data_IF_574626567872
#
_entry.id   IF_574626567872
#
_cell.length_a   1.000
_cell.length_b   1.000
_cell.length_c   1.000
_cell.angle_alpha   90.00
_cell.angle_beta   90.00
_cell.angle_gamma   90.00
#
_symmetry.space_group_name_H-M   'P 1'
#
loop_
_entity.id
_entity.type
_entity.pdbx_description
1 polymer ?
#
# COMPACT_ATOMS: atom_id res chain seq x y z
N UNK A 1 1.66 -19.01 -7.97
CA UNK A 1 1.92 -17.88 -8.25
C UNK A 1 0.51 -16.71 -8.83
N UNK A 2 1.52 -15.57 -8.11
CA UNK A 2 0.33 -14.31 -8.15
C UNK A 2 0.29 -14.44 -9.45
N UNK A 3 -0.51 -13.55 -10.36
CA UNK A 3 -1.04 -13.24 -11.43
C UNK A 3 -0.06 -11.81 -11.56
N UNK A 4 0.89 -11.43 -12.94
CA UNK A 4 1.29 -10.27 -13.04
C UNK A 4 0.08 -9.48 -13.45
N UNK A 5 -0.03 -8.14 -13.21
CA UNK A 5 -0.52 -6.69 -14.10
C UNK A 5 -1.43 -7.30 -15.86
N UNK A 6 -0.14 -7.16 -16.31
CA UNK A 6 0.03 -7.88 -17.84
C UNK A 6 -0.98 -8.86 -18.55
N UNK A 7 -0.79 -10.15 -17.45
CA UNK A 7 -1.53 -10.78 -17.72
C UNK A 7 -2.87 -10.98 -16.84
N UNK A 8 -3.30 -10.24 -15.95
CA UNK A 8 -4.56 -10.06 -15.50
C UNK A 8 -5.28 -8.68 -16.48
N UNK A 9 -4.18 -7.66 -16.99
CA UNK A 9 -5.34 -6.84 -18.17
C UNK A 9 -5.55 -7.65 -19.76
N UNK A 10 -4.35 -8.78 -19.96
CA UNK A 10 -4.81 -9.83 -21.28
C UNK A 10 -5.92 -9.94 -20.78
N UNK A 11 -6.05 -10.91 -19.61
CA UNK A 11 -7.31 -11.92 -19.23
C UNK A 11 -8.41 -10.63 -19.07
N UNK A 12 -8.39 -9.40 -18.50
CA UNK A 12 -9.62 -8.76 -19.03
C UNK A 12 -10.37 -8.37 -20.58
N UNK A 13 -8.92 -7.99 -21.21
CA UNK A 13 -9.31 -7.57 -22.20
C UNK A 13 -10.23 -9.10 -22.71
N UNK A 14 -9.72 -10.31 -22.92
CA UNK A 14 -10.06 -11.81 -23.66
C UNK A 14 -11.39 -11.95 -22.79
N UNK A 15 -11.52 -11.58 -21.97
CA UNK A 15 -13.13 -12.03 -21.28
C UNK A 15 -14.03 -10.76 -21.78
N UNK A 16 -13.73 -9.82 -22.29
CA UNK A 16 -14.68 -8.44 -22.37
C UNK A 16 -14.99 -8.51 -23.93
N UNK A 17 -14.07 -9.08 -25.15
CA UNK A 17 -14.27 -9.46 -26.56
C UNK A 17 -14.65 -10.91 -26.46
N UNK A 18 -14.40 -11.97 -25.55
CA UNK A 18 -14.57 -13.13 -26.20
C UNK A 18 -13.79 -13.79 -26.94
N UNK A 19 -12.72 -13.04 -27.13
CA UNK A 19 -11.64 -13.80 -28.21
C UNK A 19 -9.80 -13.81 -27.80
N UNK A 20 -9.12 -14.44 -28.29
CA UNK A 20 -7.76 -14.32 -27.41
C UNK A 20 -6.71 -13.54 -28.13
N UNK A 21 -6.29 -12.52 -27.16
CA UNK A 21 -4.96 -11.47 -26.43
C UNK A 21 -4.54 -11.65 -28.12
N UNK A 22 -4.70 -10.83 -29.63
CA UNK A 22 -3.50 -11.21 -30.16
C UNK A 22 -2.79 -10.04 -30.35
N UNK A 23 -2.79 -8.98 -29.92
CA UNK A 23 -1.79 -7.46 -29.60
C UNK A 23 -2.00 -6.70 -30.91
N UNK A 24 -2.47 -7.04 -31.74
CA UNK A 24 -2.49 -6.74 -33.26
C UNK A 24 -4.26 -5.84 -33.64
N UNK A 25 -5.33 -6.10 -32.86
CA UNK A 25 -6.20 -5.40 -32.75
C UNK A 25 -6.03 -4.56 -31.91
N UNK A 26 -6.25 -3.09 -32.41
CA UNK A 26 -6.45 -1.47 -32.43
C UNK A 26 -7.32 -1.65 -31.02
N UNK A 27 -8.40 -1.96 -30.38
CA UNK A 27 -8.80 -2.24 -29.65
C UNK A 27 -8.31 -2.73 -28.01
N UNK A 28 -7.96 -4.26 -28.83
CA UNK A 28 -7.36 -4.78 -27.92
C UNK A 28 -6.25 -4.16 -27.20
N UNK A 29 -5.24 -3.43 -27.77
CA UNK A 29 -4.46 -2.61 -27.45
C UNK A 29 -4.73 -1.77 -25.83
N UNK A 30 -5.60 -0.46 -27.08
CA UNK A 30 -6.48 0.52 -25.61
C UNK A 30 -6.69 -0.22 -24.62
N UNK A 31 -7.74 -1.12 -24.70
CA UNK A 31 -7.92 -1.96 -23.41
C UNK A 31 -6.89 -2.28 -22.36
N UNK A 32 -5.97 -2.96 -22.96
CA UNK A 32 -4.88 -3.00 -22.35
C UNK A 32 -4.53 -2.54 -21.26
N UNK A 33 -3.99 -1.39 -21.98
CA UNK A 33 -3.23 0.09 -21.87
C UNK A 33 -4.09 0.84 -21.17
N UNK A 34 -5.79 0.67 -20.91
CA UNK A 34 -6.04 1.34 -19.98
C UNK A 34 -6.80 0.58 -18.69
N UNK A 35 -6.76 -0.53 -18.87
CA UNK A 35 -6.49 -1.24 -17.62
C UNK A 35 -5.39 -1.16 -16.83
N UNK A 36 -4.23 -1.10 -17.69
CA UNK A 36 -3.10 -0.71 -16.57
C UNK A 36 -2.79 0.63 -16.03
N UNK A 37 -3.69 1.50 -17.21
CA UNK A 37 -3.20 2.84 -16.32
C UNK A 37 -4.30 3.31 -15.36
N UNK A 38 -5.43 2.56 -15.53
CA UNK A 38 -6.65 2.44 -14.00
C UNK A 38 -5.72 1.77 -13.05
N UNK A 39 -5.36 0.23 -12.76
CA UNK A 39 -4.49 0.29 -11.81
C UNK A 39 -3.31 0.72 -11.48
N UNK A 40 -2.49 2.09 -12.05
CA UNK A 40 -1.42 2.58 -11.66
C UNK A 40 -2.26 3.96 -11.03
N UNK A 41 -3.50 4.26 -11.51
CA UNK A 41 -4.33 5.19 -11.09
C UNK A 41 -4.96 4.88 -9.69
N UNK A 42 -4.97 3.31 -9.91
CA UNK A 42 -5.88 2.67 -7.96
C UNK A 42 -4.82 2.95 -7.16
N UNK A 43 -3.44 2.14 -7.45
CA UNK A 43 -2.33 2.17 -6.68
C UNK A 43 -1.75 3.66 -6.14
N UNK A 44 -2.28 4.83 -6.58
CA UNK A 44 -2.21 5.90 -5.80
C UNK A 44 -3.12 6.40 -5.34
N UNK A 45 -4.36 5.99 -5.29
CA UNK A 45 -5.48 6.33 -4.30
C UNK A 45 -5.07 5.34 -2.57
N UNK A 46 -4.57 4.39 -2.75
CA UNK A 46 -4.12 4.07 -1.70
C UNK A 46 -3.68 4.93 -0.36
N UNK A 47 -4.16 5.11 1.15
CA UNK A 47 -4.16 6.40 1.89
C UNK A 47 -2.92 6.24 2.42
N UNK A 48 -2.40 4.39 2.41
CA UNK A 48 -1.04 4.21 3.04
C UNK A 48 -0.11 5.23 2.13
N UNK A 49 0.85 5.66 3.02
CA UNK A 49 2.27 6.22 2.42
C UNK A 49 3.23 4.79 2.85
N UNK A 50 4.43 4.72 2.04
CA UNK A 50 5.42 3.77 2.08
C UNK A 50 6.44 4.72 3.05
N UNK A 51 7.06 4.42 4.39
CA UNK A 51 7.81 5.07 5.07
C UNK A 51 8.66 5.41 4.11
N UNK A 52 9.55 4.50 3.40
CA UNK A 52 10.48 4.90 2.57
C UNK A 52 10.21 6.05 2.20
N UNK A 53 9.54 7.05 1.37
CA UNK A 53 8.83 7.77 0.73
C UNK A 53 8.43 8.93 1.18
N UNK A 54 7.76 8.76 2.18
CA UNK A 54 7.72 9.98 3.46
C UNK A 54 7.08 9.67 4.81
N UNK A 55 7.82 10.41 6.03
CA UNK A 55 7.22 10.44 7.16
C UNK A 55 6.18 11.48 7.32
N UNK A 56 5.22 10.61 8.60
CA UNK A 56 3.83 11.46 9.24
C UNK A 56 5.44 12.95 9.75
N UNK A 57 4.28 13.56 10.68
CA UNK A 57 5.07 15.29 11.24
C UNK A 57 5.47 14.38 12.53
N UNK A 58 6.05 15.03 12.93
CA UNK A 58 6.74 13.85 14.75
C UNK A 58 5.77 14.09 15.61
N UNK A 59 4.92 15.12 15.15
CA UNK A 59 3.59 14.72 16.73
C UNK A 59 2.53 14.43 16.02
N UNK A 60 2.34 13.66 14.61
CA UNK A 60 1.22 12.99 14.26
C UNK A 60 0.97 11.90 14.56
N UNK A 61 -0.66 11.49 15.42
CA UNK A 61 -0.61 9.91 15.29
C UNK A 61 -1.35 9.24 14.21
N UNK A 62 -0.55 8.43 13.64
CA UNK A 62 -0.97 7.95 12.54
C UNK A 62 -1.30 6.05 12.29
N UNK A 63 -1.82 5.74 12.41
CA UNK A 63 -1.89 4.34 11.82
C UNK A 63 -0.72 3.70 11.30
N UNK A 64 0.11 2.38 11.33
CA UNK A 64 0.89 2.42 10.72
C UNK A 64 0.78 0.40 10.51
N UNK A 65 1.74 -0.02 9.57
CA UNK A 65 1.83 -1.52 9.33
C UNK A 65 3.09 -1.90 10.10
N UNK A 66 3.30 -3.08 10.80
CA UNK A 66 4.13 -3.60 11.20
C UNK A 66 4.89 -4.63 10.14
N UNK A 67 5.93 -4.45 10.34
CA UNK A 67 6.50 -5.38 9.42
C UNK A 67 6.86 -6.77 9.89
N UNK A 68 6.71 -6.90 11.11
CA UNK A 68 6.97 -8.45 11.74
C UNK A 68 5.49 -8.91 11.59
N UNK A 69 4.70 -8.89 11.76
CA UNK A 69 3.11 -9.54 11.43
C UNK A 69 2.26 -9.32 10.79
N UNK A 70 2.14 -7.90 10.41
CA UNK A 70 0.88 -6.80 8.95
C UNK A 70 0.06 -6.35 10.22
N UNK A 71 0.29 -6.63 11.80
CA UNK A 71 -0.63 -6.10 12.50
C UNK A 71 -0.72 -4.07 12.04
N UNK A 72 -1.88 -3.48 12.27
CA UNK A 72 -1.83 -2.46 12.14
C UNK A 72 -1.98 -1.70 13.16
N UNK A 73 -1.43 -0.79 14.07
CA UNK A 73 -1.12 -0.60 15.06
C UNK A 73 -1.54 1.87 14.93
N UNK A 74 -2.17 2.27 15.97
CA UNK A 74 -1.21 3.60 16.01
C UNK A 74 -0.29 3.76 16.68
N UNK A 75 0.45 4.96 16.33
CA UNK A 75 1.81 5.32 17.40
C UNK A 75 2.15 6.25 16.06
N UNK A 76 3.35 7.00 16.79
CA UNK A 76 4.09 8.24 16.76
C UNK A 76 5.76 7.02 16.18
N UNK A 77 5.77 7.69 14.60
CA UNK A 77 6.94 7.00 13.93
C UNK A 77 8.19 7.92 14.19
N UNK A 78 9.31 7.12 14.53
CA UNK A 78 10.77 7.74 14.42
C UNK A 78 11.66 6.74 14.01
N UNK A 79 12.69 7.69 13.48
CA UNK A 79 14.10 7.10 13.47
C UNK A 79 15.05 6.57 14.44
N UNK A 80 14.91 5.59 14.89
CA UNK A 80 16.17 4.82 15.54
C UNK A 80 17.18 4.94 15.27
N UNK A 81 18.48 5.19 16.15
CA UNK A 81 19.61 5.39 15.79
C UNK A 81 20.73 4.50 14.74
N UNK A 82 19.49 3.23 14.52
CA UNK A 82 20.10 2.49 13.84
C UNK A 82 19.50 2.62 12.20
N UNK A 83 18.59 3.52 12.21
CA UNK A 83 18.13 3.98 10.85
C UNK A 83 16.84 3.50 10.70
N UNK A 84 16.17 2.96 11.14
CA UNK A 84 15.08 2.14 11.21
C UNK A 84 13.53 2.95 11.57
N UNK A 85 13.17 2.71 10.90
CA UNK A 85 11.65 3.28 11.29
C UNK A 85 10.45 2.52 12.06
N UNK A 86 10.54 2.84 13.69
CA UNK A 86 10.36 2.23 14.75
C UNK A 86 9.26 3.30 15.08
N UNK A 87 8.23 2.40 15.84
CA UNK A 87 6.98 3.13 16.63
C UNK A 87 6.89 3.00 17.74
N UNK A 88 6.73 4.55 18.19
CA UNK A 88 6.15 4.31 19.55
C UNK A 88 4.79 4.42 20.18
N UNK A 89 4.33 3.34 20.56
CA UNK A 89 3.30 3.57 20.81
C UNK A 89 2.93 4.61 22.48
N UNK A 90 1.09 4.50 22.68
CA UNK A 90 0.81 5.24 24.07
C UNK A 90 1.48 4.37 24.91
N UNK A 91 1.61 4.76 26.24
CA UNK A 91 2.22 4.05 27.62
C UNK A 91 1.02 2.52 27.70
N UNK A 92 -0.35 3.21 27.67
CA UNK A 92 -1.35 1.92 28.01
C UNK A 92 -1.43 1.00 27.12
N UNK A 93 -0.19 1.34 25.78
CA UNK A 93 -0.46 -0.24 24.70
C UNK A 93 0.88 -0.53 24.99
N UNK A 94 1.75 -0.86 25.82
CA UNK A 94 2.90 -1.52 25.65
C UNK A 94 2.61 -3.21 25.73
N UNK A 95 3.18 -4.18 24.57
CA UNK A 95 3.00 -5.44 24.94
C UNK A 95 4.65 -5.85 25.19
N UNK A 96 4.95 -6.48 26.36
CA UNK A 96 6.13 -6.84 26.92
C UNK A 96 7.19 -7.31 26.49
N UNK A 97 6.70 -7.48 24.97
CA UNK A 97 8.13 -8.89 23.98
C UNK A 97 8.09 -8.40 22.83
N UNK A 98 7.72 -6.75 22.81
CA UNK A 98 8.34 -6.05 21.49
C UNK A 98 9.11 -4.45 21.31
N UNK A 99 9.91 -4.73 21.53
CA UNK A 99 10.83 -3.42 21.34
C UNK A 99 11.08 -3.14 20.26
N UNK A 100 11.22 -2.01 19.81
CA UNK A 100 11.47 -2.10 18.06
C UNK A 100 10.74 -2.17 17.08
N UNK A 101 9.26 -1.73 16.89
CA UNK A 101 8.82 -2.32 16.48
C UNK A 101 8.45 -1.27 15.02
N UNK A 102 9.21 -2.00 14.30
CA UNK A 102 9.77 -1.45 12.61
C UNK A 102 8.13 -1.48 11.86
N UNK A 103 8.18 -0.73 11.51
CA UNK A 103 7.05 0.15 9.87
C UNK A 103 7.74 0.03 8.64
N UNK A 104 6.39 -0.20 7.72
CA UNK A 104 6.88 -0.07 6.06
C UNK A 104 6.51 1.32 5.85
N UNK A 105 4.33 1.14 6.36
CA UNK A 105 3.65 2.21 6.13
C UNK A 105 2.97 2.83 6.67
N UNK A 106 2.25 3.92 6.65
CA UNK A 106 1.59 4.78 7.63
C UNK A 106 0.23 5.58 6.87
N UNK A 107 -0.74 5.12 7.54
CA UNK A 107 -1.79 6.05 7.13
C UNK A 107 -2.26 7.07 7.79
N UNK A 108 -2.81 8.74 7.21
CA UNK A 108 -3.53 9.44 8.68
C UNK A 108 -4.84 8.45 9.06
N UNK A 109 -5.00 8.67 10.39
CA UNK A 109 -6.20 8.02 11.26
C UNK A 109 -7.15 8.96 10.39
N UNK A 110 -8.44 8.01 9.71
CA UNK A 110 -9.64 8.85 9.23
C UNK A 110 -10.62 9.62 10.26
N UNK A 111 -11.31 10.52 10.05
CA UNK A 111 -11.97 11.40 10.84
C UNK A 111 -13.41 10.70 10.15
N UNK A 112 -13.98 10.43 11.36
CA UNK A 112 -15.47 10.10 10.96
C UNK A 112 -16.75 10.70 11.15
N UNK A 113 -16.16 12.17 11.42
CA UNK A 113 -17.04 13.06 11.97
C UNK A 113 -17.00 14.57 10.89
N UNK A 114 -17.22 14.12 9.95
CA UNK A 114 -17.66 15.21 9.26
C UNK A 114 -19.23 15.39 8.57
#
# INVERSE_FOLDING_TARGET
MKQTLEEAAIEAVENHYGMDYDGKTHEMYILREAFEAGAEWQAKQSPWTLVKDKLPDESELVLCRMVSNEAIVSGFIFISPDGLPCVATLPNFEFEDYGGYVCDMWMPIPKFNE
#
